data_IF_939190160683
#
_entry.id   IF_939190160683
#
_cell.length_a   1.000
_cell.length_b   1.000
_cell.length_c   1.000
_cell.angle_alpha   90.00
_cell.angle_beta   90.00
_cell.angle_gamma   90.00
#
_symmetry.space_group_name_H-M   'P 1'
#
loop_
_entity.id
_entity.type
_entity.pdbx_description
1 polymer ?
#
# COMPACT_ATOMS: atom_id res chain seq x y z
N UNK A 1 16.66 -1.79 -3.57
CA UNK A 1 16.62 -1.56 -2.26
C UNK A 1 15.65 0.11 -1.82
N UNK A 2 16.77 0.43 -1.35
CA UNK A 2 16.62 2.45 -1.33
C UNK A 2 15.61 3.10 -1.94
N UNK A 3 15.34 2.76 -3.60
CA UNK A 3 14.45 3.07 -4.64
C UNK A 3 13.58 2.29 -5.48
N UNK A 4 13.61 1.01 -5.33
CA UNK A 4 12.68 0.30 -6.17
C UNK A 4 11.68 -0.26 -4.54
N UNK A 5 11.96 -0.53 -3.53
CA UNK A 5 10.60 -0.77 -2.22
C UNK A 5 9.68 0.89 -2.26
N UNK A 6 10.08 1.97 -2.36
CA UNK A 6 9.45 3.31 -1.56
C UNK A 6 8.23 3.34 -3.19
N UNK A 7 9.03 3.35 -4.58
CA UNK A 7 8.13 3.05 -6.16
C UNK A 7 6.92 2.06 -5.82
N UNK A 8 7.19 0.64 -5.60
CA UNK A 8 6.93 -0.13 -5.29
C UNK A 8 5.84 -0.09 -4.52
N UNK A 9 5.85 0.19 -3.37
CA UNK A 9 4.76 0.61 -2.51
C UNK A 9 4.08 1.57 -3.05
N UNK A 10 4.57 3.30 -3.40
CA UNK A 10 3.83 4.09 -3.71
C UNK A 10 2.62 3.96 -5.05
N UNK A 11 2.88 2.77 -6.12
CA UNK A 11 2.33 2.50 -7.04
C UNK A 11 1.28 1.51 -6.67
N UNK A 12 1.59 0.04 -5.48
CA UNK A 12 0.79 -0.37 -5.00
C UNK A 12 -0.43 0.59 -4.38
N UNK A 13 0.21 1.33 -3.72
CA UNK A 13 -1.16 2.46 -3.27
C UNK A 13 -1.72 3.14 -4.02
N UNK A 14 -1.24 3.70 -5.08
CA UNK A 14 -1.95 4.59 -5.94
C UNK A 14 -2.93 3.40 -7.13
N UNK A 15 -2.49 2.25 -7.08
CA UNK A 15 -3.90 1.45 -7.82
C UNK A 15 -4.55 1.15 -7.13
N UNK A 16 -5.09 1.18 -5.70
CA UNK A 16 -5.92 0.61 -5.10
C UNK A 16 -6.59 1.81 -4.59
N UNK A 17 -6.23 3.29 -4.29
CA UNK A 17 -6.99 4.19 -4.60
C UNK A 17 -8.48 4.34 -5.10
N UNK A 18 -8.14 4.03 -6.29
CA UNK A 18 -9.21 4.26 -7.32
C UNK A 18 -10.48 3.11 -7.00
N UNK A 19 -9.94 1.99 -7.08
CA UNK A 19 -10.45 0.62 -6.85
C UNK A 19 -11.90 1.10 -5.23
N UNK A 20 -11.03 1.52 -4.46
CA UNK A 20 -11.82 2.08 -3.24
C UNK A 20 -12.84 3.33 -3.21
N UNK A 21 -12.61 3.89 -4.43
CA UNK A 21 -13.29 5.43 -4.70
C UNK A 21 -14.44 4.96 -5.28
N UNK A 22 -14.22 4.19 -6.32
CA UNK A 22 -15.71 2.45 -6.72
C UNK A 22 -16.53 2.22 -5.88
N UNK A 23 -15.93 1.59 -4.85
CA UNK A 23 -16.77 1.74 -3.89
C UNK A 23 -16.73 -0.30 -3.75
N UNK A 24 -15.51 -0.68 -4.49
CA UNK A 24 -15.07 -1.66 -4.32
C UNK A 24 -14.38 -2.03 -3.06
N UNK A 25 -14.96 -2.73 -2.27
CA UNK A 25 -13.73 -3.57 -0.96
C UNK A 25 -13.18 -4.08 -1.10
N UNK A 26 -11.75 -4.41 -0.70
CA UNK A 26 -10.91 -5.28 -0.91
C UNK A 26 -11.31 -6.37 0.74
N UNK A 27 -11.87 -7.91 0.02
CA UNK A 27 -11.20 -8.63 0.88
C UNK A 27 -10.45 -9.66 1.57
N UNK A 28 -9.05 -9.50 0.79
CA UNK A 28 -7.71 -10.19 0.98
C UNK A 28 -6.83 -9.23 0.30
N UNK A 29 -5.97 -9.15 1.42
CA UNK A 29 -4.64 -8.37 0.57
C UNK A 29 -3.21 -9.69 0.53
N UNK A 30 -2.28 -9.97 0.07
CA UNK A 30 -1.46 -10.10 -0.03
C UNK A 30 -0.24 -9.76 -0.84
N UNK A 31 0.94 -9.86 0.54
CA UNK A 31 1.73 -8.76 0.25
C UNK A 31 2.91 -9.86 0.44
N UNK A 32 3.92 -10.01 -0.02
CA UNK A 32 5.62 -10.77 0.00
C UNK A 32 6.56 -8.94 -0.01
N UNK A 33 7.31 -9.03 1.63
CA UNK A 33 7.90 -7.94 1.42
C UNK A 33 7.31 -6.31 1.66
N UNK A 34 7.50 -5.80 0.28
CA UNK A 34 7.49 -3.98 0.09
C UNK A 34 5.77 -3.90 0.40
N UNK A 35 4.88 -5.20 -0.38
CA UNK A 35 3.55 -5.31 -0.40
C UNK A 35 3.08 -5.20 0.93
N UNK A 36 3.21 -5.70 2.10
CA UNK A 36 3.44 -5.32 3.22
C UNK A 36 2.81 -4.24 3.77
N UNK A 37 3.37 -3.35 3.37
CA UNK A 37 3.04 -2.21 4.09
C UNK A 37 1.87 -1.31 3.11
N UNK A 38 1.46 -1.73 1.48
CA UNK A 38 0.83 -0.84 1.33
C UNK A 38 -0.78 -1.96 1.62
N UNK A 39 -0.36 -3.35 2.13
CA UNK A 39 -1.73 -4.04 2.86
C UNK A 39 -2.11 -3.28 3.76
N UNK A 40 -1.33 -3.25 4.88
CA UNK A 40 -1.11 -2.32 5.94
C UNK A 40 -2.26 -0.93 5.82
N UNK A 41 -1.42 -0.11 4.68
CA UNK A 41 -2.15 1.15 4.54
C UNK A 41 -3.53 1.03 4.43
N UNK A 42 -3.80 -0.50 3.34
CA UNK A 42 -5.18 -0.17 2.73
C UNK A 42 -6.13 -1.02 3.31
N UNK A 43 -5.63 -1.64 4.61
CA UNK A 43 -6.43 -2.06 5.64
C UNK A 43 -6.93 -1.16 6.46
N UNK A 44 -5.98 0.06 7.06
CA UNK A 44 -6.28 1.01 8.03
C UNK A 44 -5.07 1.02 8.78
N UNK A 45 -4.87 0.06 9.26
CA UNK A 45 -3.81 -0.09 9.94
C UNK A 45 -2.64 1.00 10.42
N UNK A 46 -2.06 1.66 9.25
CA UNK A 46 -1.08 2.48 9.17
C UNK A 46 -1.83 3.93 8.79
N UNK A 47 -1.25 5.01 8.80
CA UNK A 47 -1.53 6.12 8.20
C UNK A 47 -0.86 6.12 6.59
N UNK A 48 -1.34 6.71 5.66
CA UNK A 48 -0.48 7.27 4.38
C UNK A 48 1.19 7.55 4.58
N UNK A 49 1.23 8.22 5.87
CA UNK A 49 2.69 8.89 6.46
C UNK A 49 3.33 7.63 6.67
N UNK A 50 3.28 6.85 7.68
CA UNK A 50 4.23 5.69 8.12
C UNK A 50 4.09 4.60 6.88
N UNK A 51 3.07 4.53 6.08
CA UNK A 51 2.92 3.53 4.73
C UNK A 51 4.55 3.95 3.93
N UNK A 52 4.56 5.46 3.95
CA UNK A 52 6.09 6.28 2.50
C UNK A 52 7.03 6.07 3.63
N UNK A 53 7.21 6.48 4.88
CA UNK A 53 7.94 5.89 5.53
C UNK A 53 8.80 4.61 5.88
N UNK A 54 7.73 3.76 6.14
CA UNK A 54 8.23 2.14 5.74
C UNK A 54 8.98 1.57 4.64
N UNK A 55 8.30 2.31 3.83
CA UNK A 55 8.42 2.25 2.09
C UNK A 55 10.22 2.81 1.80
N UNK A 56 10.26 3.87 2.38
CA UNK A 56 12.15 4.28 2.34
C UNK A 56 13.16 3.50 2.83
#
# INVERSE_FOLDING_TARGET
ALYSQPICTALQITLIHPLLAWGISLSMVVGHSSEEIADAYVVGDISHQCACNLGY
#
